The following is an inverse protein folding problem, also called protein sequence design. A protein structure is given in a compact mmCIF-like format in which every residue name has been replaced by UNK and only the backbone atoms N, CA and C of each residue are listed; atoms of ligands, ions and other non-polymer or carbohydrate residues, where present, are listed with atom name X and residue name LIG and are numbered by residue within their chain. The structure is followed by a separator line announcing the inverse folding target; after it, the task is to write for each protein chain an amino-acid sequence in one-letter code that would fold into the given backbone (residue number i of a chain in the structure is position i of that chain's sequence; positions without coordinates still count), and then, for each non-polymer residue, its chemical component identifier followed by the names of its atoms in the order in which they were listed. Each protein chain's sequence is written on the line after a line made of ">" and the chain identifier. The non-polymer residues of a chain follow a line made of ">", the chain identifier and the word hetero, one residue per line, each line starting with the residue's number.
data_IF_811757501173
#
_entry.id   IF_811757501173
#
_cell.length_a   1.000
_cell.length_b   1.000
_cell.length_c   1.000
_cell.angle_alpha   90.00
_cell.angle_beta   90.00
_cell.angle_gamma   90.00
#
_symmetry.space_group_name_H-M   'P 1'
#
loop_
_entity.id
_entity.type
_entity.pdbx_description
1 polymer ?
#
# COMPACT_ATOMS: atom_id res chain seq x y z
N UNK A 1 28.02 -17.21 9.31
CA UNK A 1 27.54 -17.57 8.00
C UNK A 1 26.73 -18.63 7.95
N UNK A 2 25.52 -18.60 7.28
CA UNK A 2 24.59 -19.71 7.52
C UNK A 2 25.10 -20.66 6.36
N UNK A 3 24.93 -22.01 6.94
CA UNK A 3 25.39 -23.17 5.81
C UNK A 3 24.17 -23.63 4.74
N UNK A 4 24.67 -22.82 3.42
CA UNK A 4 23.36 -23.13 2.15
C UNK A 4 23.25 -24.22 1.76
N UNK A 5 24.52 -24.94 2.03
CA UNK A 5 24.92 -26.71 1.45
C UNK A 5 24.28 -27.67 2.03
N UNK A 6 23.07 -27.15 2.77
CA UNK A 6 22.37 -28.51 3.18
C UNK A 6 20.93 -27.93 2.09
N UNK A 7 20.51 -27.49 1.51
CA UNK A 7 19.69 -26.83 0.73
C UNK A 7 19.83 -27.90 -0.43
N UNK A 8 18.85 -28.94 -1.02
CA UNK A 8 18.36 -29.52 -2.10
C UNK A 8 18.41 -28.66 -3.26
N UNK A 9 17.91 -28.94 -4.79
CA UNK A 9 17.25 -28.11 -5.51
C UNK A 9 15.76 -28.02 -5.32
N UNK A 10 15.07 -26.81 -6.00
CA UNK A 10 14.12 -26.93 -5.59
C UNK A 10 12.81 -27.90 -6.37
N UNK A 11 11.72 -28.37 -5.08
CA UNK A 11 11.01 -29.55 -5.41
C UNK A 11 10.00 -28.72 -6.25
N UNK A 12 9.52 -29.58 -7.54
CA UNK A 12 8.64 -29.36 -8.09
C UNK A 12 7.13 -29.39 -7.80
N UNK A 13 6.06 -28.58 -7.90
CA UNK A 13 4.82 -28.88 -7.65
C UNK A 13 4.21 -29.19 -8.68
N UNK A 14 3.18 -29.60 -9.19
CA UNK A 14 2.62 -29.92 -10.37
C UNK A 14 1.41 -28.93 -10.43
N UNK A 15 0.75 -27.83 -9.20
CA UNK A 15 -0.53 -27.22 -9.46
C UNK A 15 -0.26 -25.64 -8.38
N UNK A 16 0.93 -25.30 -8.62
CA UNK A 16 1.31 -24.14 -7.99
C UNK A 16 1.03 -22.92 -9.03
N UNK A 17 0.73 -21.81 -8.20
CA UNK A 17 0.84 -20.80 -9.59
C UNK A 17 1.60 -20.23 -10.12
N UNK A 18 1.27 -20.16 -11.58
CA UNK A 18 2.98 -20.31 -13.10
C UNK A 18 2.33 -18.95 -13.40
N UNK A 19 3.38 -17.87 -13.69
CA UNK A 19 3.21 -16.65 -14.52
C UNK A 19 2.64 -16.78 -15.45
N UNK A 20 1.62 -16.51 -16.31
CA UNK A 20 1.22 -16.53 -17.61
C UNK A 20 2.38 -15.81 -18.35
N UNK A 21 2.78 -14.77 -17.96
CA UNK A 21 4.19 -14.62 -18.86
C UNK A 21 5.50 -15.33 -19.12
N UNK A 22 5.72 -16.25 -20.13
CA UNK A 22 6.32 -17.38 -20.23
C UNK A 22 7.83 -17.13 -20.39
N UNK A 23 8.05 -15.43 -21.25
CA UNK A 23 8.95 -14.63 -21.51
C UNK A 23 9.19 -13.37 -21.46
N UNK A 24 10.22 -12.89 -21.62
CA UNK A 24 10.21 -11.32 -21.64
C UNK A 24 10.17 -10.79 -19.79
N UNK A 25 9.82 -9.10 -20.19
CA UNK A 25 9.67 -8.53 -19.15
C UNK A 25 8.32 -8.81 -18.45
N UNK A 26 8.00 -8.83 -16.94
CA UNK A 26 6.81 -8.41 -16.33
C UNK A 26 6.11 -7.08 -16.10
N UNK A 27 5.10 -6.62 -15.74
CA UNK A 27 4.37 -5.33 -16.22
C UNK A 27 4.49 -4.99 -17.92
N UNK A 28 2.81 -5.72 -18.22
CA UNK A 28 3.00 -5.25 -19.30
C UNK A 28 2.02 -3.96 -20.02
N UNK A 29 1.41 -3.75 -19.15
CA UNK A 29 0.53 -2.38 -18.78
C UNK A 29 1.75 -1.21 -17.81
N UNK A 30 1.42 0.18 -18.31
CA UNK A 30 2.03 1.03 -17.67
C UNK A 30 2.31 0.97 -16.21
N UNK A 31 1.17 0.82 -15.82
CA UNK A 31 0.71 0.77 -14.20
C UNK A 31 1.63 -0.79 -13.67
N UNK A 32 1.62 -1.84 -14.44
CA UNK A 32 2.22 -2.83 -14.29
C UNK A 32 3.76 -2.91 -13.84
N UNK A 33 3.98 -2.09 -15.30
CA UNK A 33 5.79 -1.88 -15.25
C UNK A 33 6.33 -0.55 -14.20
N UNK A 34 5.54 0.16 -13.63
CA UNK A 34 5.82 1.03 -12.58
C UNK A 34 6.07 -0.05 -10.96
N UNK A 35 5.25 -0.78 -10.92
CA UNK A 35 4.86 -1.62 -9.72
C UNK A 35 5.86 -2.74 -9.67
N UNK A 36 6.67 -2.91 -10.90
CA UNK A 36 8.08 -3.53 -11.21
C UNK A 36 8.84 -3.59 -11.06
N UNK A 37 9.20 -2.18 -11.68
CA UNK A 37 10.45 -1.27 -12.09
C UNK A 37 10.45 -0.90 -10.26
N UNK A 38 9.87 -0.46 -9.58
CA UNK A 38 9.89 0.04 -8.31
C UNK A 38 10.54 -1.15 -7.55
N UNK A 39 10.12 -2.58 -7.30
CA UNK A 39 10.73 -3.22 -6.56
C UNK A 39 12.09 -4.03 -7.12
N UNK A 40 12.45 -3.72 -8.70
CA UNK A 40 13.82 -4.36 -9.23
C UNK A 40 14.79 -2.91 -8.78
N UNK A 41 14.10 -1.64 -8.63
CA UNK A 41 15.00 -0.78 -8.18
C UNK A 41 15.84 -0.80 -6.82
N UNK A 42 14.94 -2.02 -5.97
CA UNK A 42 15.60 -1.96 -4.20
C UNK A 42 16.71 -3.04 -4.56
N UNK A 43 16.38 -4.07 -5.36
CA UNK A 43 16.69 -5.80 -4.98
C UNK A 43 18.33 -6.28 -6.02
N UNK A 44 18.44 -6.75 -5.66
CA UNK A 44 19.68 -7.41 -6.12
C UNK A 44 19.12 -8.10 -7.73
N UNK A 45 19.93 -7.92 -8.68
CA UNK A 45 19.88 -8.30 -9.86
C UNK A 45 19.10 -9.87 -9.80
N UNK A 46 20.10 -10.68 -8.96
CA UNK A 46 20.49 -12.11 -9.17
C UNK A 46 19.41 -12.47 -8.03
N UNK A 47 19.06 -11.89 -7.30
CA UNK A 47 17.92 -12.35 -6.29
C UNK A 47 16.53 -12.44 -7.30
N UNK A 48 16.29 -11.11 -8.18
CA UNK A 48 15.40 -11.24 -8.55
C UNK A 48 14.97 -12.18 -9.68
N UNK A 49 16.11 -12.29 -10.56
CA UNK A 49 16.37 -13.25 -11.62
C UNK A 49 15.85 -14.40 -11.15
N UNK A 50 16.07 -14.90 -9.53
CA UNK A 50 15.66 -16.43 -9.13
C UNK A 50 14.56 -16.42 -9.09
N UNK A 51 13.74 -15.18 -8.03
CA UNK A 51 12.35 -14.86 -8.11
C UNK A 51 11.60 -15.07 -9.12
N UNK A 52 11.78 -14.29 -10.98
CA UNK A 52 11.27 -14.61 -11.66
C UNK A 52 10.86 -15.91 -12.10
N UNK A 53 12.31 -17.03 -12.10
CA UNK A 53 12.14 -18.51 -12.47
C UNK A 53 11.36 -19.31 -11.13
N UNK A 54 11.10 -18.42 -10.22
CA UNK A 54 10.34 -19.40 -8.75
C UNK A 54 8.29 -18.62 -10.05
N UNK A 55 8.81 -17.38 -10.19
CA UNK A 55 6.95 -17.55 -10.84
C UNK A 55 6.79 -18.07 -11.99
N UNK A 56 7.50 -17.64 -12.86
CA UNK A 56 7.32 -18.63 -14.35
C UNK A 56 7.31 -20.58 -13.73
N UNK A 57 8.37 -20.56 -12.96
CA UNK A 57 8.14 -22.38 -12.48
C UNK A 57 6.77 -22.73 -11.93
N UNK A 58 6.10 -21.86 -11.76
CA UNK A 58 4.76 -22.55 -10.82
C UNK A 58 4.94 -23.09 -9.45
N UNK A 59 5.96 -22.12 -8.67
CA UNK A 59 6.33 -22.91 -7.67
C UNK A 59 5.36 -22.16 -5.79
N UNK A 60 4.72 -20.93 -6.35
CA UNK A 60 3.93 -20.09 -5.68
C UNK A 60 2.68 -21.17 -5.25
N UNK A 61 2.20 -21.64 -4.05
CA UNK A 61 1.57 -22.82 -3.83
C UNK A 61 -0.09 -21.33 -3.63
N UNK A 62 -0.04 -20.82 -2.92
CA UNK A 62 -1.26 -20.22 -2.81
C UNK A 62 -0.40 -18.41 -2.53
N UNK A 63 -1.57 -18.01 -3.63
CA UNK A 63 -1.56 -16.00 -3.35
C UNK A 63 -2.74 -15.16 -2.51
N UNK A 64 -2.47 -14.71 -1.81
CA UNK A 64 -3.70 -13.73 -1.55
C UNK A 64 -3.34 -12.00 -1.64
N UNK A 65 -4.12 -11.57 -1.85
CA UNK A 65 -3.88 -9.88 -1.80
C UNK A 65 -5.22 -9.05 -1.12
N UNK A 66 -4.49 -8.43 0.03
CA UNK A 66 -5.07 -7.68 0.63
C UNK A 66 -5.47 -6.25 0.96
N UNK A 67 -5.43 -5.52 1.54
CA UNK A 67 -5.25 -4.39 1.48
C UNK A 67 -3.74 -3.63 2.56
N UNK A 68 -3.07 -3.31 1.61
CA UNK A 68 -1.47 -3.34 2.35
C UNK A 68 -0.47 -4.45 2.65
N UNK A 69 -1.14 -5.89 1.83
CA UNK A 69 -0.39 -6.97 2.36
C UNK A 69 -0.48 -8.38 1.03
N UNK A 70 0.42 -8.46 0.61
CA UNK A 70 0.47 -9.96 -0.36
C UNK A 70 1.03 -11.08 0.63
N UNK A 71 0.56 -11.77 0.86
CA UNK A 71 0.80 -13.70 1.61
C UNK A 71 0.67 -14.32 0.20
N UNK A 72 1.60 -15.50 0.95
CA UNK A 72 1.65 -16.64 -0.16
C UNK A 72 2.78 -18.10 0.20
N UNK A 73 2.70 -18.80 0.31
CA UNK A 73 3.16 -19.94 0.62
C UNK A 73 3.99 -21.04 -1.13
N UNK A 74 5.46 -20.86 -0.46
CA UNK A 74 6.17 -20.62 -2.13
C UNK A 74 7.35 -22.20 -1.58
N UNK A 75 6.84 -23.09 -2.86
CA UNK A 75 7.62 -23.95 -2.39
C UNK A 75 8.71 -23.77 -2.99
N UNK A 76 10.18 -24.17 -1.98
CA UNK A 76 11.34 -24.20 -2.01
C UNK A 76 12.23 -25.78 -2.48
N UNK A 77 13.55 -25.65 -1.50
CA UNK A 77 13.73 -26.99 -1.85
C UNK A 77 13.81 -27.83 -0.48
N UNK A 78 13.19 -27.60 0.67
CA UNK A 78 12.13 -27.97 1.84
C UNK A 78 10.95 -28.62 1.12
N UNK A 79 10.84 -29.80 2.30
CA UNK A 79 9.64 -30.35 2.39
C UNK A 79 8.35 -29.56 2.89
N UNK A 80 8.16 -28.80 3.22
CA UNK A 80 7.81 -27.71 4.20
C UNK A 80 7.80 -26.21 3.60
N UNK A 81 6.67 -26.18 2.51
CA UNK A 81 6.72 -24.59 2.08
C UNK A 81 7.41 -23.50 2.90
N UNK A 82 7.94 -22.45 2.13
CA UNK A 82 8.01 -20.97 3.00
C UNK A 82 7.01 -19.63 2.65
N UNK A 83 6.70 -19.54 4.05
CA UNK A 83 5.59 -18.47 4.13
C UNK A 83 6.29 -17.22 3.94
N UNK A 84 5.85 -16.49 2.53
CA UNK A 84 6.45 -14.75 2.43
C UNK A 84 5.17 -14.35 1.94
N UNK A 85 5.58 -13.00 2.38
CA UNK A 85 4.61 -11.66 2.50
C UNK A 85 5.33 -10.13 1.98
N UNK A 86 4.93 -9.68 1.34
CA UNK A 86 4.79 -8.10 1.03
C UNK A 86 4.11 -7.57 1.00
N UNK A 87 4.70 -6.68 2.46
CA UNK A 87 3.67 -5.66 3.08
C UNK A 87 4.09 -4.29 1.72
N UNK A 88 2.69 -3.51 1.55
CA UNK A 88 2.72 -2.32 0.43
C UNK A 88 2.27 -1.13 1.91
N UNK A 89 2.77 -0.25 1.61
CA UNK A 89 1.85 1.12 1.99
C UNK A 89 0.63 1.13 1.57
N UNK A 90 -0.46 1.24 2.28
CA UNK A 90 -1.84 2.22 2.29
C UNK A 90 -1.88 3.13 1.52
N UNK A 91 -2.29 4.08 1.15
CA UNK A 91 -2.57 5.58 0.98
C UNK A 91 -3.33 6.17 2.60
N UNK A 92 -2.48 6.48 2.52
CA UNK A 92 -2.93 8.01 4.04
C UNK A 92 -4.09 8.41 3.71
N UNK A 93 -5.01 9.06 4.86
CA UNK A 93 -6.34 9.86 4.59
C UNK A 93 -6.24 11.15 3.71
N UNK A 94 -4.66 11.86 3.50
CA UNK A 94 -4.17 13.10 2.92
C UNK A 94 -4.29 12.72 1.46
N UNK A 95 -3.82 11.96 1.15
CA UNK A 95 -3.22 11.00 -0.48
C UNK A 95 -4.70 10.53 -0.93
N UNK A 96 -5.91 9.73 -0.07
CA UNK A 96 -6.66 9.35 -0.43
C UNK A 96 -8.01 10.46 -0.83
N UNK A 97 -7.86 11.39 0.26
CA UNK A 97 -8.86 12.43 -0.71
C UNK A 97 -8.60 13.16 -1.46
N UNK A 98 -7.08 13.68 -1.79
CA UNK A 98 -6.58 14.19 -2.99
C UNK A 98 -7.09 12.93 -4.19
N UNK A 99 -6.88 11.41 -4.38
CA UNK A 99 -7.51 10.83 -5.08
C UNK A 99 -8.69 10.49 -5.02
N UNK A 100 -9.51 10.75 -4.60
CA UNK A 100 -11.10 11.13 -4.25
C UNK A 100 -11.52 12.61 -5.23
N UNK A 101 -10.72 13.52 -4.96
CA UNK A 101 -11.35 15.25 -5.44
C UNK A 101 -10.87 14.78 -6.78
N UNK A 102 -9.47 14.40 -7.50
CA UNK A 102 -9.24 14.19 -8.69
C UNK A 102 -10.05 13.20 -9.66
N UNK A 103 -10.72 12.18 -8.81
CA UNK A 103 -11.57 11.09 -9.40
C UNK A 103 -12.41 12.24 -9.63
N UNK A 104 -13.30 12.79 -8.76
CA UNK A 104 -14.75 13.46 -8.50
C UNK A 104 -14.63 14.93 -9.62
N UNK A 105 -13.49 15.60 -9.91
CA UNK A 105 -13.30 16.68 -10.90
C UNK A 105 -13.12 16.09 -12.40
N UNK A 106 -13.10 14.64 -12.53
CA UNK A 106 -13.30 14.06 -14.07
C UNK A 106 -13.54 12.84 -13.78
N UNK A 107 -15.25 12.37 -14.11
CA UNK A 107 -15.46 11.32 -13.61
C UNK A 107 -15.02 9.97 -14.81
N UNK A 108 -14.91 10.13 -15.98
CA UNK A 108 -14.07 9.26 -16.51
C UNK A 108 -13.15 8.52 -16.07
N UNK A 109 -12.21 9.02 -15.01
CA UNK A 109 -11.26 8.34 -14.46
C UNK A 109 -11.93 7.13 -14.04
N UNK A 110 -13.03 6.99 -13.34
CA UNK A 110 -14.08 5.97 -12.67
C UNK A 110 -14.45 4.82 -13.84
N UNK A 111 -14.58 5.87 -14.66
CA UNK A 111 -15.19 4.58 -15.95
C UNK A 111 -13.48 4.03 -16.30
N UNK A 112 -12.64 4.52 -16.73
CA UNK A 112 -11.44 3.83 -17.32
C UNK A 112 -11.42 3.06 -16.02
N UNK A 113 -11.04 3.04 -14.58
CA UNK A 113 -10.80 2.47 -13.69
C UNK A 113 -12.06 0.95 -13.49
N UNK A 114 -13.00 1.50 -13.61
CA UNK A 114 -13.96 0.27 -13.78
C UNK A 114 -14.10 -0.87 -15.10
N UNK A 115 -13.61 -0.06 -16.37
CA UNK A 115 -13.22 -0.49 -17.85
C UNK A 115 -11.69 -1.34 -17.35
N UNK A 116 -10.80 -1.44 -16.22
CA UNK A 116 -9.67 -2.24 -15.68
C UNK A 116 -8.63 -1.50 -16.35
N UNK A 117 -8.60 -0.44 -16.47
CA UNK A 117 -7.55 0.72 -16.83
C UNK A 117 -6.88 1.17 -15.85
N UNK A 118 -5.98 1.54 -15.67
CA UNK A 118 -5.14 2.48 -14.16
C UNK A 118 -5.32 4.61 -15.10
N UNK A 119 -5.92 5.16 -14.91
CA UNK A 119 -5.83 6.34 -15.71
C UNK A 119 -4.73 7.45 -15.16
N UNK A 120 -3.53 8.01 -16.17
CA UNK A 120 -2.17 8.14 -15.87
C UNK A 120 -2.49 9.43 -14.75
N UNK A 121 -3.42 10.30 -14.88
CA UNK A 121 -3.47 11.40 -13.41
C UNK A 121 -3.15 10.46 -11.73
N UNK A 122 -4.10 9.43 -11.74
CA UNK A 122 -3.74 8.71 -10.49
C UNK A 122 -2.76 7.94 -10.14
N UNK A 123 -1.63 8.30 -11.61
CA UNK A 123 -0.53 6.73 -11.04
C UNK A 123 0.26 7.73 -10.03
N UNK A 124 0.50 9.12 -9.95
CA UNK A 124 1.79 9.45 -9.15
C UNK A 124 1.04 9.23 -7.47
N UNK A 125 -0.20 9.05 -7.27
CA UNK A 125 -0.80 8.72 -5.87
C UNK A 125 -0.94 6.74 -5.34
N UNK A 126 -1.64 6.63 -6.67
CA UNK A 126 -1.69 4.87 -6.42
C UNK A 126 -0.78 4.17 -6.85
N UNK A 127 0.29 4.31 -7.55
CA UNK A 127 1.29 3.65 -7.87
C UNK A 127 2.32 3.67 -6.69
N UNK A 128 3.15 2.90 -6.47
CA UNK A 128 4.47 2.77 -5.37
C UNK A 128 5.59 3.55 -6.25
N UNK A 129 5.99 4.51 -5.74
CA UNK A 129 7.11 5.42 -6.56
C UNK A 129 8.19 5.66 -5.61
N UNK A 130 8.60 4.97 -3.97
CA UNK A 130 9.06 4.71 -3.21
C UNK A 130 9.64 3.35 -2.97
N UNK A 131 10.87 2.83 -2.38
CA UNK A 131 11.44 1.24 -1.81
C UNK A 131 10.71 1.70 -0.48
N UNK A 132 10.63 2.56 0.54
CA UNK A 132 9.93 3.14 1.32
C UNK A 132 8.46 2.44 1.95
N UNK A 133 7.62 2.67 0.59
CA UNK A 133 6.54 1.42 0.94
C UNK A 133 6.48 -0.01 1.07
N UNK A 134 7.99 -0.28 0.56
CA UNK A 134 7.39 -1.86 0.60
C UNK A 134 8.35 -2.97 2.01
N UNK A 135 7.64 -3.67 2.04
CA UNK A 135 8.59 -4.40 2.68
C UNK A 135 8.18 -6.07 2.55
N UNK A 136 9.20 -6.63 3.04
CA UNK A 136 9.38 -8.34 2.72
C UNK A 136 9.63 -9.13 4.14
N UNK A 137 8.75 -9.95 4.28
CA UNK A 137 9.05 -11.09 5.05
C UNK A 137 8.61 -12.43 5.03
N UNK A 138 9.92 -13.08 4.77
CA UNK A 138 9.76 -14.85 4.56
C UNK A 138 10.56 -15.51 5.46
N UNK A 139 9.82 -16.66 6.06
CA UNK A 139 10.40 -17.73 6.57
C UNK A 139 11.39 -18.42 6.34
N UNK A 140 12.09 -18.07 5.28
CA UNK A 140 13.59 -18.64 4.78
C UNK A 140 14.51 -18.28 4.97
N UNK A 141 15.37 -18.85 5.37
CA UNK A 141 16.95 -18.91 6.00
C UNK A 141 17.82 -17.55 5.16
N UNK A 142 17.18 -17.12 4.27
CA UNK A 142 17.46 -16.03 3.08
C UNK A 142 17.62 -14.89 3.77
N UNK A 143 19.00 -14.07 4.17
CA UNK A 143 18.28 -12.92 4.53
C UNK A 143 18.46 -11.54 3.91
N UNK A 144 18.24 -11.79 2.24
CA UNK A 144 18.38 -10.70 1.47
C UNK A 144 17.02 -10.21 1.54
N UNK A 145 16.67 -8.73 0.74
CA UNK A 145 15.42 -8.45 1.27
C UNK A 145 15.30 -7.18 -0.68
N UNK A 146 14.26 -7.64 -1.28
CA UNK A 146 13.85 -9.58 -0.93
C UNK A 146 14.38 -10.77 -0.95
N UNK A 147 14.14 -11.49 -0.54
CA UNK A 147 14.64 -13.08 -1.19
C UNK A 147 13.56 -13.68 -2.45
N UNK A 148 14.35 -14.55 -3.20
CA UNK A 148 13.46 -15.19 -4.39
C UNK A 148 12.30 -15.26 -3.83
N UNK A 149 11.44 -15.73 -3.04
CA UNK A 149 10.09 -16.30 -2.29
C UNK A 149 9.00 -14.93 -2.70
N UNK A 150 9.49 -14.15 -1.80
CA UNK A 150 9.05 -12.53 -1.69
C UNK A 150 9.04 -11.39 -2.84
N UNK A 151 9.90 -11.68 -3.82
CA UNK A 151 10.06 -11.60 -5.27
C UNK A 151 9.24 -12.28 -6.30
N UNK A 152 8.97 -13.72 -6.24
CA UNK A 152 7.95 -14.29 -6.63
C UNK A 152 6.38 -13.98 -6.67
N UNK A 153 6.39 -13.71 -5.61
CA UNK A 153 5.00 -13.28 -5.21
C UNK A 153 4.83 -12.18 -5.98
N UNK A 154 5.53 -10.94 -5.96
CA UNK A 154 6.03 -9.79 -6.54
C UNK A 154 5.59 -9.48 -8.18
N UNK A 155 6.22 -10.69 -8.56
CA UNK A 155 6.17 -10.28 -10.27
C UNK A 155 4.80 -11.32 -10.41
N UNK A 156 4.11 -12.02 -9.76
CA UNK A 156 2.72 -13.13 -9.92
C UNK A 156 1.95 -12.00 -9.72
N UNK A 157 2.09 -10.85 -8.72
CA UNK A 157 1.39 -9.80 -7.83
C UNK A 157 1.24 -8.30 -9.71
N UNK A 158 2.49 -8.43 -9.86
CA UNK A 158 2.06 -7.62 -10.88
C UNK A 158 1.35 -7.70 -12.55
N UNK A 159 1.02 -9.31 -12.58
CA UNK A 159 0.43 -9.42 -13.79
C UNK A 159 -1.16 -9.64 -13.43
N UNK A 160 -1.13 -10.41 -11.90
CA UNK A 160 -2.90 -10.04 -11.56
C UNK A 160 -3.37 -8.80 -11.63
N UNK A 161 -1.98 -7.51 -11.11
CA UNK A 161 -2.55 -5.94 -11.67
C UNK A 161 -2.37 -5.70 -12.66
N UNK A 162 -1.79 -6.09 -13.71
CA UNK A 162 -2.03 -5.93 -14.96
C UNK A 162 -3.34 -6.68 -15.66
N UNK A 163 -4.06 -7.64 -15.29
CA UNK A 163 -5.23 -8.17 -15.54
C UNK A 163 -5.98 -7.39 -14.94
N UNK A 164 -6.07 -6.51 -13.87
CA UNK A 164 -7.40 -6.71 -12.68
C UNK A 164 -6.70 -5.20 -12.21
N UNK A 165 -6.91 -3.26 -12.13
CA UNK A 165 -6.14 -2.53 -11.57
C UNK A 165 -6.66 -2.89 -10.26
N UNK A 166 -7.97 -3.02 -10.30
CA UNK A 166 -8.99 -3.23 -9.17
C UNK A 166 -8.03 -4.07 -7.90
N UNK A 167 -6.83 -4.95 -7.72
CA UNK A 167 -6.10 -5.37 -7.13
C UNK A 167 -5.37 -4.36 -6.59
N UNK A 168 -4.90 -3.35 -7.55
CA UNK A 168 -4.02 -2.24 -7.40
C UNK A 168 -4.57 -1.40 -6.18
N UNK A 169 -5.72 -1.03 -6.39
CA UNK A 169 -6.76 -0.69 -5.39
C UNK A 169 -6.91 -1.08 -3.87
N UNK A 170 -6.96 -2.51 -4.28
CA UNK A 170 -7.17 -2.77 -2.87
C UNK A 170 -6.11 -2.60 -2.14
N UNK A 171 -4.64 -3.04 -2.86
CA UNK A 171 -3.13 -3.16 -1.97
C UNK A 171 -3.39 -2.41 -1.64
N UNK A 172 -3.63 -1.01 -2.01
CA UNK A 172 -3.33 0.33 -1.46
C UNK A 172 -4.49 0.60 -0.79
N UNK A 173 -5.07 0.08 -0.39
CA UNK A 173 -6.84 -0.10 1.01
C UNK A 173 -7.42 1.06 0.38
N UNK A 174 -7.84 0.63 -1.41
CA UNK A 174 -9.59 1.50 -1.75
C UNK A 174 -10.15 0.14 -2.15
N UNK A 175 -11.41 0.61 -1.68
CA UNK A 175 -12.43 -0.55 -2.44
C UNK A 175 -13.01 0.77 -3.80
N UNK A 176 -13.38 0.24 -4.73
CA UNK A 176 -13.58 0.73 -5.95
C UNK A 176 -15.59 0.70 -5.59
N UNK A 177 -15.96 -0.27 -5.56
CA UNK A 177 -17.32 0.16 -4.87
C UNK A 177 -17.54 1.43 -3.94
N UNK A 178 -16.86 1.10 -3.17
CA UNK A 178 -16.86 3.00 -1.76
C UNK A 178 -16.39 3.84 -2.94
N UNK A 179 -15.07 3.72 -3.73
CA UNK A 179 -15.10 5.05 -4.17
C UNK A 179 -16.55 5.60 -5.15
N UNK A 180 -16.73 4.82 -5.81
CA UNK A 180 -17.84 4.85 -7.04
C UNK A 180 -18.91 5.82 -6.06
N UNK A 181 -19.66 5.03 -4.70
CA UNK A 181 -20.44 5.73 -3.90
C UNK A 181 -19.97 7.12 -3.42
N UNK A 182 -18.85 7.36 -3.15
CA UNK A 182 -18.33 8.64 -2.75
C UNK A 182 -18.51 9.96 -4.08
N UNK A 183 -18.33 9.32 -4.91
CA UNK A 183 -18.23 10.56 -6.36
C UNK A 183 -19.80 10.28 -6.70
N UNK A 184 -20.92 9.21 -6.69
CA UNK A 184 -22.24 9.38 -7.35
C UNK A 184 -23.07 10.56 -6.01
N UNK A 185 -22.63 9.74 -4.74
CA UNK A 185 -22.86 11.09 -3.40
C UNK A 185 -22.73 12.42 -4.03
N UNK A 186 -21.49 13.15 -4.15
CA UNK A 186 -21.20 14.11 -4.40
C UNK A 186 -21.79 14.69 -5.43
N UNK A 187 -22.58 14.19 -7.13
CA UNK A 187 -22.87 14.73 -7.93
C UNK A 187 -24.35 14.83 -7.68
N UNK A 188 -25.15 13.91 -6.88
CA UNK A 188 -26.60 14.35 -6.20
C UNK A 188 -26.38 15.55 -5.65
N UNK A 189 -25.27 16.39 -5.24
CA UNK A 189 -25.57 17.40 -4.30
C UNK A 189 -25.26 18.50 -5.24
N UNK A 190 -25.43 18.75 -6.11
CA UNK A 190 -24.93 19.67 -7.38
C UNK A 190 -26.69 19.70 -8.15
N UNK A 191 -27.10 20.46 -7.54
CA UNK A 191 -28.83 21.06 -8.11
C UNK A 191 -28.16 22.38 -9.54
N UNK A 192 -28.62 20.85 -10.65
CA UNK A 192 -28.24 21.67 -12.09
C UNK A 192 -28.74 22.92 -12.51
N UNK A 193 -30.33 23.41 -12.03
CA UNK A 193 -31.01 24.64 -11.94
C UNK A 193 -30.26 25.56 -10.72
N UNK A 194 -29.22 25.09 -9.91
CA UNK A 194 -29.16 26.20 -8.58
C UNK A 194 -27.00 26.14 -9.28
N UNK A 195 -26.74 26.92 -9.88
CA UNK A 195 -25.51 27.38 -10.90
C UNK A 195 -25.15 28.08 -9.44
N UNK A 196 -25.73 28.44 -8.86
CA UNK A 196 -25.01 29.52 -7.11
C UNK A 196 -24.80 28.78 -6.03
N UNK A 197 -25.42 27.66 -5.79
CA UNK A 197 -25.93 26.84 -5.11
C UNK A 197 -27.22 27.53 -3.52
N UNK A 198 -27.92 28.58 -4.13
CA UNK A 198 -28.85 29.23 -3.47
C UNK A 198 -29.55 28.38 -2.64
N UNK A 199 -30.10 27.42 -3.12
CA UNK A 199 -30.83 26.18 -2.63
C UNK A 199 -30.34 25.21 -1.83
N UNK A 200 -29.03 24.79 -2.21
CA UNK A 200 -27.92 24.10 -1.44
C UNK A 200 -28.03 24.39 -0.37
N UNK A 201 -28.78 23.08 0.85
CA UNK A 201 -28.76 23.29 1.82
C UNK A 201 -27.28 22.30 2.59
N UNK A 202 -26.41 23.45 3.05
CA UNK A 202 -25.25 22.59 3.73
C UNK A 202 -25.50 21.92 4.77
N UNK A 203 -24.68 20.21 5.04
CA UNK A 203 -24.52 19.90 6.04
C UNK A 203 -24.47 20.75 7.29
N UNK A 204 -24.85 19.99 8.61
CA UNK A 204 -24.69 21.03 9.45
C UNK A 204 -23.34 20.91 9.85
N UNK A 205 -22.32 21.81 10.32
CA UNK A 205 -20.67 21.27 10.73
C UNK A 205 -20.84 20.59 11.46
N UNK A 206 -19.46 19.32 11.32
CA UNK A 206 -19.63 18.18 12.54
C UNK A 206 -19.24 19.41 13.48
N UNK A 207 -19.88 18.61 14.99
CA UNK A 207 -19.46 19.05 16.39
C UNK A 207 -17.95 18.64 16.45
N UNK A 208 -17.00 19.42 16.57
CA UNK A 208 -15.92 18.94 16.84
C UNK A 208 -15.94 18.62 18.82
N UNK A 209 -15.82 17.18 19.17
CA UNK A 209 -15.48 17.10 20.29
C UNK A 209 -14.44 17.64 20.91
N UNK A 210 -14.72 18.00 21.97
CA UNK A 210 -13.49 18.88 22.62
C UNK A 210 -12.33 17.47 22.71
N UNK A 211 -11.32 18.17 22.10
CA UNK A 211 -10.39 16.44 22.82
C UNK A 211 -8.96 17.78 23.24
N UNK A 212 -8.65 17.55 24.52
CA UNK A 212 -7.73 18.50 24.87
C UNK A 212 -6.31 18.41 23.84
N UNK A 213 -5.46 19.58 23.65
CA UNK A 213 -4.72 19.61 22.33
C UNK A 213 -3.35 18.32 22.73
N UNK A 214 -3.24 18.10 24.12
CA UNK A 214 -2.25 16.98 24.69
C UNK A 214 -2.34 15.41 24.10
N UNK A 215 -4.06 15.35 23.95
CA UNK A 215 -4.45 14.09 24.01
C UNK A 215 -4.28 13.61 22.17
N UNK A 216 -4.80 14.64 21.26
CA UNK A 216 -4.69 15.20 19.76
C UNK A 216 -3.17 14.83 19.39
N UNK A 217 -2.29 15.26 19.72
CA UNK A 217 -0.67 15.15 20.11
C UNK A 217 -0.07 13.57 19.97
N UNK A 218 0.02 12.92 18.38
CA UNK A 218 0.87 12.06 18.39
C UNK A 218 2.01 11.55 19.17
N UNK A 219 2.01 11.17 20.03
CA UNK A 219 3.04 11.49 20.95
C UNK A 219 4.57 10.46 20.19
N UNK A 220 4.11 9.77 18.99
CA UNK A 220 5.75 9.49 18.13
C UNK A 220 6.15 10.92 17.67
N UNK A 221 5.06 11.52 16.88
CA UNK A 221 5.73 12.54 15.99
C UNK A 221 6.14 13.88 16.84
N UNK A 222 5.61 13.82 18.09
CA UNK A 222 6.24 14.52 18.89
C UNK A 222 7.49 14.25 19.38
N UNK A 223 7.93 13.12 19.96
CA UNK A 223 8.98 12.37 20.36
C UNK A 223 10.02 12.62 19.09
N UNK A 224 9.69 12.29 17.84
CA UNK A 224 10.62 12.44 16.70
C UNK A 224 10.72 14.08 16.51
N UNK A 225 9.92 15.09 16.71
CA UNK A 225 10.40 16.52 16.71
C UNK A 225 11.41 16.81 17.45
N UNK A 226 11.37 16.49 18.53
CA UNK A 226 11.73 16.63 19.87
C UNK A 226 13.40 16.36 20.07
N UNK A 227 13.47 15.32 19.48
CA UNK A 227 14.66 14.41 19.13
C UNK A 227 15.32 14.90 18.20
N UNK A 228 14.90 15.64 17.36
CA UNK A 228 15.48 16.67 15.85
C UNK A 228 16.15 17.65 16.53
N UNK A 229 15.73 18.11 17.49
CA UNK A 229 16.03 19.49 18.42
C UNK A 229 17.18 19.70 19.51
N UNK A 230 17.44 18.53 19.47
CA UNK A 230 18.64 18.13 20.73
C UNK A 230 18.13 18.64 22.26
N UNK A 231 16.50 18.57 22.38
CA UNK A 231 16.50 19.25 23.88
C UNK A 231 16.38 17.95 24.53
N UNK A 232 16.44 18.44 26.10
CA UNK A 232 16.60 17.29 26.86
C UNK A 232 15.07 16.83 26.99
N UNK A 233 15.23 15.76 27.45
CA UNK A 233 14.13 14.56 27.54
C UNK A 233 13.33 14.79 29.23
N UNK A 234 13.93 15.45 30.01
CA UNK A 234 13.58 15.75 31.40
C UNK A 234 12.43 17.58 30.89
N UNK A 235 13.49 18.28 30.14
CA UNK A 235 12.83 19.78 29.61
C UNK A 235 11.37 19.10 29.42
N UNK A 236 11.46 18.76 28.07
CA UNK A 236 10.37 18.15 27.45
C UNK A 236 9.11 17.11 28.36
N UNK A 237 9.53 16.74 29.43
CA UNK A 237 8.85 16.09 30.02
C UNK A 237 8.09 17.34 31.62
N UNK A 238 9.00 18.41 31.70
CA UNK A 238 8.38 19.29 32.46
C UNK A 238 7.46 20.56 31.45
N UNK A 239 7.47 20.40 30.43
CA UNK A 239 6.92 21.31 29.33
C UNK A 239 5.31 20.53 28.95
N UNK A 240 5.42 19.21 28.93
CA UNK A 240 3.85 18.49 29.03
C UNK A 240 3.51 18.62 30.05
N UNK A 241 3.62 18.56 31.24
CA UNK A 241 2.85 18.60 32.47
C UNK A 241 2.25 20.12 32.61
N UNK A 242 3.10 20.86 32.24
CA UNK A 242 2.76 22.36 32.23
C UNK A 242 1.53 22.54 31.20
N UNK A 243 1.82 22.18 29.91
CA UNK A 243 1.10 22.26 28.73
C UNK A 243 -0.43 21.37 29.16
N UNK A 244 -0.22 20.89 30.02
CA UNK A 244 -1.44 19.84 30.42
C UNK A 244 -1.94 20.54 31.51
N UNK A 245 -1.24 20.78 32.45
CA UNK A 245 -1.80 21.50 33.58
C UNK A 245 -2.87 22.75 33.32
N UNK A 246 -2.54 23.50 32.15
CA UNK A 246 -2.71 24.85 31.67
C UNK A 246 -3.73 24.75 30.82
N UNK A 247 -3.90 23.57 29.95
CA UNK A 247 -5.47 23.28 28.85
C UNK A 247 -6.51 22.68 29.97
N UNK A 248 -6.15 21.72 31.00
CA UNK A 248 -7.22 21.53 32.08
C UNK A 248 -7.64 23.15 32.79
N UNK A 249 -6.82 23.96 32.88
CA UNK A 249 -7.53 25.21 33.20
C UNK A 249 -8.34 25.79 32.34
N UNK A 250 -8.41 25.97 31.55
CA UNK A 250 -9.02 26.51 30.07
C UNK A 250 -9.90 25.93 29.64
N UNK A 251 -9.96 24.04 29.58
CA UNK A 251 -11.42 23.43 29.63
C UNK A 251 -12.41 23.22 30.51
N UNK A 252 -12.38 24.21 31.32
CA UNK A 252 -13.04 23.88 32.74
C UNK A 252 -14.19 23.00 32.57
N UNK A 253 -14.16 21.79 33.50
CA UNK A 253 -15.06 21.24 34.17
C UNK A 253 -15.04 19.45 33.06
#
# INVERSE_FOLDING_TARGET
>A
MAQFDQFGPRRRISDGISAKTTRGAFGRTWWGKQFVDTIESIADAGRLARGRTYARGGQVISMQMRAGRIDGDVQGSQVEPFSASVTIAVLDPFDLDELVSAVQESPGMLTELASGSVPRALGPRLLLSSASQLDFDCSCPDSGWPCKHAAALTYLAAEQIDEDPTRLLTLRGIDLDALIGVVEEAEQTVDPDDHFGDRTVLPALPEPAFVPASDDLEASLLRIALRTADVEERAVRSGMNELDALYRRMGGT
#
